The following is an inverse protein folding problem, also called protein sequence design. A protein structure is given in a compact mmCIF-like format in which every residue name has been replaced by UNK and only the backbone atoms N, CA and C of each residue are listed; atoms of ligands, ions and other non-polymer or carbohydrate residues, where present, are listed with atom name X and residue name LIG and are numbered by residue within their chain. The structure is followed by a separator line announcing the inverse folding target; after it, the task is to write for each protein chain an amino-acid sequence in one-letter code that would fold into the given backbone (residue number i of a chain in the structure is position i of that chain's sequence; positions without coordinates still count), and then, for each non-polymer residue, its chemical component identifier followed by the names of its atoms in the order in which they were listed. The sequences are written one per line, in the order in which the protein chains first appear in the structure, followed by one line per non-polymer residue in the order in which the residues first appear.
data_IF_448026024244
#
_entry.id   IF_448026024244
#
_cell.length_a   1.000
_cell.length_b   1.000
_cell.length_c   1.000
_cell.angle_alpha   90.00
_cell.angle_beta   90.00
_cell.angle_gamma   90.00
#
_symmetry.space_group_name_H-M   'P 1'
#
loop_
_entity.id
_entity.type
_entity.pdbx_description
1 polymer ?
#
# COMPACT_ATOMS: atom_id res chain seq x y z
N UNK A 1 10.93 0.17 -5.10
CA UNK A 1 11.99 0.33 -5.90
C UNK A 1 13.08 1.33 -5.50
N UNK A 2 14.49 1.22 -4.55
CA UNK A 2 15.59 1.84 -4.75
C UNK A 2 16.66 0.90 -5.01
N UNK A 3 17.55 1.39 -5.45
CA UNK A 3 18.87 0.81 -5.60
C UNK A 3 20.27 1.57 -4.32
N UNK A 4 20.65 0.56 -3.50
CA UNK A 4 21.21 1.74 -2.93
C UNK A 4 22.59 1.95 -3.93
N UNK A 5 23.51 3.38 -3.41
CA UNK A 5 24.07 4.18 -4.02
C UNK A 5 25.02 4.23 -3.17
N UNK A 6 26.33 4.47 -3.61
CA UNK A 6 27.87 4.25 -3.19
C UNK A 6 28.51 5.03 -3.23
N UNK A 7 29.50 5.57 -2.48
CA UNK A 7 30.48 6.52 -2.77
C UNK A 7 32.12 5.88 -2.61
N UNK A 8 32.87 6.62 -3.30
CA UNK A 8 34.63 6.03 -2.86
C UNK A 8 34.89 6.67 -1.41
N UNK A 9 35.58 7.12 -0.75
CA UNK A 9 36.19 7.74 0.29
C UNK A 9 37.81 6.92 0.14
N UNK A 10 38.58 8.11 -0.62
CA UNK A 10 40.06 7.34 -0.80
C UNK A 10 40.02 6.84 -1.98
N UNK A 11 41.17 5.64 -1.76
CA UNK A 11 42.04 4.79 -2.87
C UNK A 11 41.27 3.35 -2.85
N UNK A 12 40.50 3.04 -1.98
CA UNK A 12 40.25 1.27 -1.69
C UNK A 12 38.89 1.17 -0.49
N UNK A 13 37.96 2.36 -0.11
CA UNK A 13 36.69 2.15 0.65
C UNK A 13 35.44 2.27 -0.11
N UNK A 14 34.40 2.08 -0.15
CA UNK A 14 33.44 2.14 -0.85
C UNK A 14 32.23 2.31 0.33
N UNK A 15 31.51 3.51 0.63
CA UNK A 15 30.34 3.08 1.79
C UNK A 15 29.11 3.22 1.39
N UNK A 16 27.64 3.39 1.61
CA UNK A 16 26.49 3.70 1.51
C UNK A 16 26.32 4.87 1.26
N UNK A 17 25.99 5.71 0.14
CA UNK A 17 25.37 7.32 0.33
C UNK A 17 24.27 7.09 -0.81
N UNK A 18 23.11 7.88 -0.33
CA UNK A 18 22.11 8.33 -0.49
C UNK A 18 22.31 9.21 -1.90
N UNK A 19 23.27 9.74 -2.27
CA UNK A 19 24.10 10.52 -3.47
C UNK A 19 24.89 10.42 -4.01
N UNK A 20 25.08 8.95 -3.50
CA UNK A 20 26.60 7.88 -3.86
C UNK A 20 26.83 8.38 -5.62
N UNK A 21 27.87 8.05 -6.37
CA UNK A 21 28.29 8.29 -7.95
C UNK A 21 27.64 6.46 -8.41
N UNK A 22 27.95 5.45 -7.38
CA UNK A 22 27.77 4.37 -7.50
C UNK A 22 26.76 3.33 -7.41
N UNK A 23 26.39 2.20 -8.08
CA UNK A 23 25.31 0.82 -7.83
C UNK A 23 26.05 -0.15 -8.11
N UNK A 24 26.04 -1.09 -7.06
CA UNK A 24 25.84 -2.10 -7.35
C UNK A 24 25.93 -3.12 -8.45
N UNK A 25 26.24 -3.31 -9.57
CA UNK A 25 26.03 -4.10 -10.52
C UNK A 25 24.77 -4.91 -10.55
N UNK A 26 24.85 -5.87 -9.83
CA UNK A 26 24.04 -7.01 -9.16
C UNK A 26 22.27 -6.44 -9.06
N UNK A 27 22.87 -4.92 -7.84
CA UNK A 27 21.23 -4.83 -7.79
C UNK A 27 20.63 -3.83 -8.94
N UNK A 28 21.43 -3.10 -9.73
CA UNK A 28 20.95 -2.65 -11.21
C UNK A 28 20.90 -3.32 -11.99
N UNK A 29 21.25 -4.60 -12.38
CA UNK A 29 20.77 -5.53 -13.12
C UNK A 29 19.29 -6.23 -12.43
N UNK A 30 19.43 -6.28 -11.11
CA UNK A 30 18.03 -7.39 -10.74
C UNK A 30 16.60 -6.15 -10.86
N UNK A 31 17.13 -4.83 -10.83
CA UNK A 31 16.02 -3.48 -10.88
C UNK A 31 15.63 -3.78 -12.25
N UNK A 32 16.75 -3.84 -13.27
CA UNK A 32 16.23 -3.42 -14.98
C UNK A 32 16.04 -5.13 -15.38
N UNK A 33 16.06 -6.06 -15.04
CA UNK A 33 15.21 -7.49 -14.97
C UNK A 33 13.40 -6.76 -14.85
N UNK A 34 13.57 -6.79 -13.07
CA UNK A 34 11.83 -6.13 -13.04
C UNK A 34 11.54 -5.64 -13.62
N UNK A 35 11.85 -4.49 -14.07
CA UNK A 35 11.59 -3.37 -14.83
C UNK A 35 10.95 -4.02 -16.26
N UNK A 36 12.00 -4.83 -17.03
CA UNK A 36 11.82 -5.41 -18.06
C UNK A 36 10.48 -6.54 -18.28
N UNK A 37 10.63 -7.11 -17.00
CA UNK A 37 9.01 -8.34 -16.87
C UNK A 37 7.64 -7.49 -16.38
N UNK A 38 7.89 -6.36 -15.60
CA UNK A 38 6.89 -5.40 -15.55
C UNK A 38 6.00 -4.62 -16.98
N UNK A 39 7.20 -4.47 -17.74
CA UNK A 39 6.99 -3.70 -18.90
C UNK A 39 6.69 -4.65 -20.10
N UNK A 40 7.08 -5.99 -20.08
CA UNK A 40 6.24 -6.84 -20.71
C UNK A 40 5.09 -7.57 -20.41
N UNK A 41 4.33 -7.69 -18.96
CA UNK A 41 3.33 -8.01 -18.55
C UNK A 41 2.34 -6.29 -19.10
N UNK A 42 2.77 -5.64 -18.89
CA UNK A 42 2.26 -4.43 -19.61
C UNK A 42 1.39 -3.98 -20.74
N UNK A 43 2.86 -4.72 -21.52
CA UNK A 43 2.79 -4.56 -23.09
C UNK A 43 1.41 -5.48 -23.37
N UNK A 44 1.45 -6.75 -23.10
CA UNK A 44 0.16 -8.16 -22.58
C UNK A 44 -0.63 -7.59 -22.93
N UNK A 45 -1.06 -6.72 -21.63
CA UNK A 45 -2.35 -6.42 -21.39
C UNK A 45 -3.17 -5.37 -21.91
N UNK A 46 -1.98 -4.81 -22.83
CA UNK A 46 -1.91 -3.33 -23.73
C UNK A 46 -2.33 -3.87 -25.12
N UNK A 47 -1.75 -5.05 -25.22
CA UNK A 47 -2.08 -5.72 -26.53
C UNK A 47 -3.52 -6.39 -26.54
N UNK A 48 -3.96 -7.04 -25.49
CA UNK A 48 -5.36 -7.51 -25.26
C UNK A 48 -6.76 -6.52 -24.97
N UNK A 49 -6.49 -5.57 -24.31
CA UNK A 49 -6.88 -4.07 -24.49
C UNK A 49 -7.34 -3.83 -25.85
N UNK A 50 -6.17 -3.78 -26.50
CA UNK A 50 -6.22 -3.03 -28.20
C UNK A 50 -6.99 -3.57 -29.00
N UNK A 51 -6.80 -5.21 -29.07
CA UNK A 51 -7.61 -6.27 -29.92
C UNK A 51 -9.13 -6.48 -29.60
N UNK A 52 -9.14 -6.39 -28.41
CA UNK A 52 -10.89 -6.03 -27.44
C UNK A 52 -11.69 -4.93 -28.09
N UNK A 53 -10.64 -3.91 -27.98
CA UNK A 53 -11.28 -2.94 -28.03
C UNK A 53 -11.60 -1.80 -29.70
N UNK A 54 -10.66 -2.87 -30.24
CA UNK A 54 -10.93 -2.76 -31.96
C UNK A 54 -12.06 -3.35 -32.33
N UNK A 55 -11.88 -4.97 -32.10
CA UNK A 55 -13.35 -5.72 -31.93
C UNK A 55 -14.91 -5.50 -31.64
N UNK A 56 -14.94 -4.65 -30.44
CA UNK A 56 -16.01 -4.14 -30.13
C UNK A 56 -16.27 -2.67 -31.34
N UNK A 57 -15.16 -1.68 -31.35
CA UNK A 57 -15.21 -0.79 -32.27
C UNK A 57 -15.57 -1.30 -34.01
N UNK A 58 -15.09 -2.26 -34.01
CA UNK A 58 -15.62 -2.95 -35.53
C UNK A 58 -17.03 -2.79 -35.61
N UNK A 59 -17.57 -3.97 -34.48
CA UNK A 59 -19.10 -4.27 -34.31
C UNK A 59 -20.12 -3.48 -34.63
N UNK A 60 -19.60 -2.25 -33.62
CA UNK A 60 -20.85 -0.74 -33.25
C UNK A 60 -20.44 0.11 -34.72
N UNK A 61 -19.18 0.24 -35.46
CA UNK A 61 -19.40 0.68 -36.93
C UNK A 61 -20.28 0.10 -37.92
N UNK A 62 -20.17 -1.29 -37.93
CA UNK A 62 -20.78 -2.25 -38.81
C UNK A 62 -22.61 -2.02 -38.37
N UNK A 63 -22.99 -1.53 -37.58
CA UNK A 63 -24.18 -1.52 -36.89
C UNK A 63 -24.85 -2.88 -36.50
N UNK A 64 -23.92 -3.56 -36.48
CA UNK A 64 -24.18 -5.16 -35.86
C UNK A 64 -24.53 -5.47 -34.29
N UNK A 65 -23.90 -4.25 -33.77
CA UNK A 65 -24.33 -4.53 -32.13
C UNK A 65 -25.98 -3.31 -31.87
N UNK A 66 -26.34 -2.66 -32.73
CA UNK A 66 -27.28 -1.98 -32.93
C UNK A 66 -28.66 -3.20 -33.62
N UNK A 67 -28.34 -4.03 -34.45
CA UNK A 67 -29.00 -5.15 -35.08
C UNK A 67 -29.57 -6.05 -34.13
N UNK A 68 -28.36 -6.60 -33.48
CA UNK A 68 -28.37 -7.37 -32.32
C UNK A 68 -29.81 -7.07 -30.95
N UNK A 69 -29.29 -5.65 -30.59
CA UNK A 69 -30.49 -4.82 -29.88
C UNK A 69 -31.70 -4.95 -30.25
N UNK A 70 -32.10 -4.37 -31.44
CA UNK A 70 -33.22 -4.17 -31.85
C UNK A 70 -33.76 -5.27 -32.18
N UNK A 71 -33.26 -6.43 -32.67
CA UNK A 71 -33.61 -8.00 -32.95
C UNK A 71 -35.20 -8.34 -31.72
N UNK A 72 -35.12 -7.73 -30.68
CA UNK A 72 -35.81 -8.62 -29.32
C UNK A 72 -35.75 -10.22 -29.46
N UNK A 73 -34.14 -10.25 -29.95
CA UNK A 73 -34.34 -11.74 -29.56
C UNK A 73 -33.53 -12.49 -28.49
N UNK A 74 -34.18 -12.50 -27.13
CA UNK A 74 -33.72 -12.79 -26.12
C UNK A 74 -31.83 -13.95 -26.43
N UNK A 75 -32.33 -14.65 -27.45
CA UNK A 75 -30.85 -15.95 -27.59
C UNK A 75 -29.80 -15.32 -28.22
N UNK A 76 -30.07 -14.63 -29.08
CA UNK A 76 -29.09 -13.59 -30.12
C UNK A 76 -28.38 -12.66 -29.01
N UNK A 77 -29.44 -11.78 -28.37
CA UNK A 77 -28.52 -11.05 -27.04
C UNK A 77 -27.83 -11.72 -26.26
N UNK A 78 -28.00 -12.98 -25.76
CA UNK A 78 -27.26 -13.95 -24.94
C UNK A 78 -26.22 -14.46 -25.56
N UNK A 79 -25.94 -14.75 -26.82
CA UNK A 79 -25.42 -15.10 -27.59
C UNK A 79 -24.12 -14.04 -27.48
N UNK A 80 -24.51 -13.16 -28.01
CA UNK A 80 -23.80 -11.65 -28.50
C UNK A 80 -23.34 -11.48 -27.10
N UNK A 81 -23.70 -11.21 -25.99
CA UNK A 81 -22.99 -11.03 -24.71
C UNK A 81 -22.22 -12.08 -24.22
N UNK A 82 -22.42 -13.28 -24.33
CA UNK A 82 -21.59 -14.36 -23.88
C UNK A 82 -20.38 -14.66 -24.56
N UNK A 83 -20.48 -13.90 -26.25
CA UNK A 83 -19.02 -14.02 -27.04
C UNK A 83 -18.49 -12.72 -26.69
N UNK A 84 -18.90 -11.44 -26.08
CA UNK A 84 -18.29 -10.41 -25.84
C UNK A 84 -17.57 -10.64 -24.75
N UNK A 85 -18.29 -11.55 -23.70
CA UNK A 85 -17.79 -11.49 -22.01
C UNK A 85 -16.39 -12.23 -22.11
N UNK A 86 -15.65 -13.06 -22.94
CA UNK A 86 -14.38 -13.14 -22.83
C UNK A 86 -13.11 -12.58 -23.17
N UNK A 87 -13.55 -11.58 -24.57
CA UNK A 87 -13.05 -9.77 -24.23
C UNK A 87 -12.96 -9.53 -23.80
N UNK A 88 -14.17 -9.19 -22.67
CA UNK A 88 -14.10 -8.48 -21.19
C UNK A 88 -12.93 -9.14 -20.06
N UNK A 89 -13.13 -10.28 -19.82
CA UNK A 89 -12.89 -11.61 -18.31
C UNK A 89 -11.34 -12.19 -18.75
N UNK A 90 -10.36 -11.86 -19.68
CA UNK A 90 -9.31 -12.53 -20.08
C UNK A 90 -8.39 -12.12 -19.67
N UNK A 91 -8.19 -11.02 -18.37
CA UNK A 91 -7.10 -10.72 -18.11
C UNK A 91 -6.42 -11.30 -17.68
N UNK A 92 -5.25 -12.27 -18.10
CA UNK A 92 -4.12 -12.80 -17.23
C UNK A 92 -3.89 -12.63 -15.67
N UNK A 93 -3.53 -13.44 -15.59
CA UNK A 93 -2.88 -13.15 -13.96
C UNK A 93 -1.51 -11.94 -14.14
N UNK A 94 -1.44 -11.41 -13.22
CA UNK A 94 -0.52 -10.08 -13.49
C UNK A 94 0.58 -10.33 -12.26
N UNK A 95 1.29 -11.66 -11.83
CA UNK A 95 2.27 -11.73 -10.89
C UNK A 95 3.55 -10.89 -11.07
N UNK A 96 3.75 -10.24 -11.83
CA UNK A 96 4.81 -9.29 -11.39
C UNK A 96 4.23 -7.79 -10.88
N UNK A 97 3.22 -7.57 -11.64
CA UNK A 97 2.36 -6.27 -10.74
C UNK A 97 1.92 -6.65 -9.13
N UNK A 98 1.40 -8.28 -9.31
CA UNK A 98 1.16 -7.78 -7.28
C UNK A 98 2.74 -8.23 -6.36
N UNK A 99 3.76 -8.25 -7.27
CA UNK A 99 4.96 -8.82 -6.43
C UNK A 99 5.28 -7.51 -6.11
N UNK A 100 5.18 -6.33 -7.38
CA UNK A 100 5.61 -4.93 -6.71
C UNK A 100 4.39 -4.42 -5.94
N UNK A 101 3.34 -5.31 -6.62
CA UNK A 101 2.25 -3.96 -5.38
C UNK A 101 2.85 -4.65 -3.56
N UNK A 102 2.86 -5.74 -3.34
CA UNK A 102 3.26 -6.34 -2.41
C UNK A 102 4.70 -5.57 -1.49
N UNK A 103 5.73 -5.76 -2.20
CA UNK A 103 6.87 -4.60 -1.82
C UNK A 103 7.05 -3.42 -1.57
N UNK A 104 6.06 -2.41 -2.28
CA UNK A 104 5.55 -1.17 -2.12
C UNK A 104 5.06 -1.05 -0.96
N UNK A 105 3.45 -1.95 -0.61
CA UNK A 105 3.34 -2.35 0.74
C UNK A 105 3.91 -2.73 1.46
N UNK A 106 4.69 -3.14 1.71
CA UNK A 106 5.44 -3.86 2.52
C UNK A 106 6.53 -2.19 3.36
N UNK A 107 6.96 -1.54 2.14
CA UNK A 107 7.99 -0.44 2.32
C UNK A 107 7.10 0.86 3.18
N UNK A 108 5.72 0.91 2.25
CA UNK A 108 4.60 1.51 3.28
C UNK A 108 4.40 1.53 5.10
N UNK A 109 5.02 -0.16 5.02
CA UNK A 109 4.10 -0.39 6.42
C UNK A 109 5.43 -0.19 7.32
N UNK A 110 6.78 -0.25 6.56
CA UNK A 110 7.87 -0.19 6.96
C UNK A 110 8.17 1.24 7.68
N UNK A 111 7.90 2.31 6.81
CA UNK A 111 7.99 3.88 6.46
C UNK A 111 6.98 4.07 7.84
N UNK A 112 5.83 3.92 8.07
CA UNK A 112 4.45 3.75 8.98
C UNK A 112 5.04 3.33 10.56
N UNK A 113 5.65 2.59 10.68
CA UNK A 113 6.46 2.15 11.81
C UNK A 113 7.21 2.78 11.94
N UNK A 114 8.19 3.19 11.21
CA UNK A 114 9.12 4.20 11.65
C UNK A 114 8.71 5.51 12.20
N UNK A 115 7.84 6.33 11.35
CA UNK A 115 6.82 7.35 11.73
C UNK A 115 6.37 7.40 12.76
N UNK A 116 5.81 6.60 13.22
CA UNK A 116 4.95 6.45 14.69
C UNK A 116 6.01 6.86 15.44
N UNK A 117 7.10 5.13 15.47
CA UNK A 117 7.81 5.39 16.29
C UNK A 117 9.23 6.82 16.40
N UNK A 118 9.14 7.54 15.29
CA UNK A 118 10.00 9.22 15.45
C UNK A 118 9.10 9.88 16.01
N UNK A 119 7.27 9.81 15.69
CA UNK A 119 6.55 10.70 16.48
C UNK A 119 6.42 10.64 17.77
N UNK A 120 6.80 9.49 18.43
CA UNK A 120 6.43 9.01 19.85
C UNK A 120 7.24 9.68 20.48
N UNK A 121 9.20 9.21 19.98
CA UNK A 121 10.12 10.11 20.36
C UNK A 121 10.17 11.30 20.46
N UNK A 122 9.83 11.80 19.51
CA UNK A 122 9.46 13.54 19.33
C UNK A 122 8.32 14.11 21.07
N UNK A 123 7.22 13.60 20.69
CA UNK A 123 6.49 13.50 21.96
C UNK A 123 7.50 13.98 23.04
N UNK A 124 8.11 12.55 23.73
CA UNK A 124 8.75 12.45 24.86
C UNK A 124 9.83 13.95 24.60
N UNK A 125 10.77 14.09 24.10
CA UNK A 125 11.64 15.10 24.23
C UNK A 125 10.52 16.27 24.39
N UNK A 126 9.56 16.29 23.77
CA UNK A 126 8.79 18.10 23.56
C UNK A 126 8.12 17.90 25.07
N UNK A 127 8.09 16.94 25.63
CA UNK A 127 7.25 17.21 27.42
C UNK A 127 5.84 16.87 27.00
N UNK A 128 5.68 16.50 25.37
CA UNK A 128 3.36 15.65 25.53
C UNK A 128 3.29 14.82 26.34
N UNK A 129 4.64 13.73 26.06
CA UNK A 129 4.22 12.73 27.09
C UNK A 129 5.29 12.18 28.45
N UNK A 130 4.41 13.02 29.91
CA UNK A 130 4.94 12.92 30.91
C UNK A 130 5.18 11.10 31.23
N UNK A 131 6.43 10.46 30.90
CA UNK A 131 6.32 9.04 31.78
C UNK A 131 8.01 8.85 31.46
N UNK A 132 8.57 8.19 31.95
CA UNK A 132 9.66 7.47 32.57
C UNK A 132 10.64 7.16 30.89
N UNK A 133 11.74 7.54 30.69
CA UNK A 133 12.67 7.72 29.71
C UNK A 133 12.51 5.67 29.13
N UNK A 134 12.54 4.92 30.07
CA UNK A 134 12.35 3.17 30.32
C UNK A 134 11.24 3.08 29.52
N UNK A 135 10.44 3.74 29.93
CA UNK A 135 8.84 2.97 29.42
C UNK A 135 8.46 3.53 28.69
N UNK A 136 9.13 4.86 27.63
CA UNK A 136 8.85 5.41 26.22
C UNK A 136 9.65 4.30 25.40
N UNK A 137 10.85 4.18 25.81
CA UNK A 137 12.28 3.51 25.16
C UNK A 137 11.11 1.99 24.86
N UNK A 138 11.09 1.17 25.50
CA UNK A 138 10.33 -0.03 25.55
C UNK A 138 9.07 -0.02 24.44
N UNK A 139 8.79 1.00 24.48
CA UNK A 139 7.05 1.44 23.80
C UNK A 139 7.54 1.36 22.13
N UNK A 140 8.62 2.02 21.95
CA UNK A 140 9.73 2.46 20.25
C UNK A 140 9.64 1.53 19.92
N UNK A 141 11.00 0.69 20.93
CA UNK A 141 11.49 -0.25 20.83
C UNK A 141 9.94 -1.46 20.23
N UNK A 142 9.06 -1.77 21.00
CA UNK A 142 8.37 -2.36 20.96
C UNK A 142 7.65 -2.17 19.25
N UNK A 143 7.14 -0.80 18.99
CA UNK A 143 6.86 -0.31 17.43
C UNK A 143 7.85 -0.96 16.58
N UNK A 144 9.20 -0.53 16.56
CA UNK A 144 10.39 -0.96 15.90
C UNK A 144 10.22 -2.81 15.72
N UNK A 145 9.57 -3.47 16.85
CA UNK A 145 10.02 -4.68 16.59
C UNK A 145 8.56 -5.46 16.15
N UNK A 146 7.51 -4.90 15.46
CA UNK A 146 6.36 -4.75 14.67
C UNK A 146 7.13 -5.22 13.78
N UNK A 147 7.86 -4.53 12.63
CA UNK A 147 8.75 -4.98 12.00
C UNK A 147 8.80 -6.53 11.18
N UNK A 148 10.11 -7.16 12.21
CA UNK A 148 10.26 -8.38 12.17
C UNK A 148 9.04 -9.44 12.76
N UNK A 149 7.81 -8.90 13.39
CA UNK A 149 6.39 -9.62 13.24
C UNK A 149 6.43 -9.36 12.12
N UNK A 150 5.77 -8.73 11.37
CA UNK A 150 5.45 -8.13 10.01
C UNK A 150 5.92 -9.17 8.79
N UNK A 151 7.55 -8.99 8.82
CA UNK A 151 7.90 -9.79 7.82
C UNK A 151 8.17 -11.38 8.41
N UNK A 152 7.88 -11.74 9.30
CA UNK A 152 7.41 -13.06 9.58
C UNK A 152 5.91 -13.61 9.37
N UNK A 153 4.62 -12.60 9.72
CA UNK A 153 3.70 -13.16 9.76
C UNK A 153 3.31 -13.77 8.51
N UNK A 154 2.37 -14.74 8.90
CA UNK A 154 1.97 -15.76 7.98
C UNK A 154 0.16 -15.20 7.38
N UNK A 155 -0.46 -14.29 8.33
CA UNK A 155 -1.40 -13.55 7.72
C UNK A 155 -1.72 -12.53 6.78
N UNK A 156 -2.36 -12.83 5.93
CA UNK A 156 -2.67 -11.34 5.09
C UNK A 156 -2.55 -10.61 6.00
N UNK A 157 -2.33 -9.27 5.21
CA UNK A 157 -2.30 -8.07 5.56
C UNK A 157 -4.01 -7.32 5.83
N UNK A 158 -5.20 -7.70 6.66
CA UNK A 158 -6.13 -7.19 6.66
C UNK A 158 -5.87 -5.50 6.41
N UNK A 159 -6.85 -5.44 5.06
CA UNK A 159 -7.20 -4.05 4.58
C UNK A 159 -5.70 -2.59 4.94
N UNK A 160 -5.08 -3.05 5.94
CA UNK A 160 -3.95 -2.30 5.93
C UNK A 160 -4.20 -0.57 6.13
N UNK A 161 -5.18 -0.27 7.58
CA UNK A 161 -4.86 1.23 8.27
C UNK A 161 -6.64 1.11 7.69
N UNK A 162 -7.52 1.12 8.08
CA UNK A 162 -8.60 2.16 8.43
C UNK A 162 -8.43 3.53 9.00
N UNK A 163 -8.08 3.91 8.07
CA UNK A 163 -7.69 5.83 8.42
C UNK A 163 -9.02 6.40 9.24
N UNK A 164 -9.99 5.69 9.21
CA UNK A 164 -11.66 5.85 9.86
C UNK A 164 -11.23 6.05 11.39
N UNK A 165 -10.02 6.02 11.90
CA UNK A 165 -9.66 6.33 13.44
C UNK A 165 -9.07 7.70 13.27
N UNK A 166 -8.38 8.08 12.32
CA UNK A 166 -7.58 9.22 12.45
C UNK A 166 -8.51 10.21 11.66
N UNK A 167 -9.46 10.24 11.02
CA UNK A 167 -10.72 10.46 10.39
C UNK A 167 -11.91 11.41 11.68
N UNK A 168 -11.97 9.59 12.46
CA UNK A 168 -13.20 10.77 13.80
C UNK A 168 -11.77 11.37 14.99
N UNK A 169 -10.83 10.85 14.84
CA UNK A 169 -10.07 11.38 16.18
C UNK A 169 -10.15 13.28 15.32
N UNK A 170 -9.57 13.91 14.18
CA UNK A 170 -9.13 15.39 13.93
C UNK A 170 -11.11 15.29 13.43
N UNK A 171 -11.93 14.66 13.23
CA UNK A 171 -13.32 15.52 12.96
C UNK A 171 -13.76 15.74 14.56
N UNK A 172 -13.77 14.78 15.98
CA UNK A 172 -13.71 15.36 17.16
C UNK A 172 -12.85 16.11 17.65
N UNK A 173 -11.91 16.57 17.08
CA UNK A 173 -10.80 17.82 17.58
C UNK A 173 -11.38 19.07 17.17
N UNK A 174 -11.75 18.72 15.53
CA UNK A 174 -12.33 20.09 14.77
C UNK A 174 -13.71 20.41 15.36
N UNK A 175 -14.31 19.71 15.79
CA UNK A 175 -15.28 19.82 16.91
C UNK A 175 -15.18 20.71 17.96
N UNK A 176 -14.29 20.18 18.82
CA UNK A 176 -13.54 21.37 20.29
C UNK A 176 -13.08 22.76 19.53
N UNK A 177 -12.80 22.58 18.93
CA UNK A 177 -12.08 24.22 18.14
C UNK A 177 -12.78 24.74 17.54
N UNK A 178 -13.88 24.03 17.39
CA UNK A 178 -15.47 25.28 16.66
C UNK A 178 -16.11 25.86 17.83
N UNK A 179 -16.15 25.30 19.10
CA UNK A 179 -17.06 25.40 20.30
C UNK A 179 -15.95 26.16 21.04
N UNK A 180 -14.32 26.29 20.90
CA UNK A 180 -13.78 27.17 21.77
C UNK A 180 -13.64 26.72 22.97
N UNK A 181 -13.31 25.23 23.04
CA UNK A 181 -13.27 24.67 24.09
C UNK A 181 -11.41 24.11 24.14
N UNK A 182 -11.04 24.09 25.11
CA UNK A 182 -9.73 23.56 25.08
C UNK A 182 -9.86 22.14 25.89
N UNK A 183 -9.57 20.97 24.95
CA UNK A 183 -9.66 19.67 25.37
C UNK A 183 -9.17 19.53 26.66
N UNK A 184 -9.88 19.36 28.02
CA UNK A 184 -9.74 19.03 29.25
C UNK A 184 -8.10 18.25 29.55
N UNK A 185 -7.04 18.77 29.82
CA UNK A 185 -5.96 17.66 30.39
C UNK A 185 -6.14 17.08 31.23
N UNK A 186 -6.03 15.26 30.76
CA UNK A 186 -5.76 14.21 31.24
C UNK A 186 -6.68 13.34 30.94
N UNK A 187 -8.04 13.94 29.63
CA UNK A 187 -8.63 12.29 28.93
C UNK A 187 -7.87 12.54 27.96
N UNK A 188 -8.13 11.21 27.67
CA UNK A 188 -7.89 9.90 26.36
C UNK A 188 -8.81 10.22 25.48
N UNK A 189 -8.54 10.92 23.78
CA UNK A 189 -9.24 11.50 23.16
C UNK A 189 -9.74 9.78 22.32
N UNK A 190 -9.16 8.84 23.18
CA UNK A 190 -9.48 7.52 22.81
C UNK A 190 -10.58 6.69 23.98
N UNK A 191 -11.55 6.37 23.94
CA UNK A 191 -12.35 5.65 24.20
C UNK A 191 -11.72 4.58 25.12
N UNK A 192 -11.83 3.88 26.56
CA UNK A 192 -11.21 2.61 27.34
C UNK A 192 -11.54 1.24 26.33
N UNK A 193 -12.31 1.13 25.77
CA UNK A 193 -12.85 0.53 24.87
C UNK A 193 -12.21 0.27 23.24
N UNK A 194 -11.91 1.45 22.62
CA UNK A 194 -11.15 2.08 21.54
C UNK A 194 -9.40 1.97 22.03
N UNK A 195 -8.96 2.17 22.99
CA UNK A 195 -7.52 2.04 23.33
C UNK A 195 -7.53 0.11 23.84
N UNK A 196 -8.47 -0.47 24.49
CA UNK A 196 -8.14 -1.30 24.35
C UNK A 196 -8.34 -2.70 23.11
N UNK A 197 -9.11 -2.14 21.85
CA UNK A 197 -9.64 -2.47 20.75
C UNK A 197 -8.40 -2.16 19.76
N UNK A 198 -7.65 -1.16 20.23
CA UNK A 198 -6.27 -0.89 19.48
C UNK A 198 -5.30 -1.72 19.76
N UNK A 199 -4.87 -1.55 21.03
CA UNK A 199 -4.17 -2.52 21.51
C UNK A 199 -4.35 -4.45 21.38
N UNK A 200 -5.61 -5.02 21.19
CA UNK A 200 -6.03 -5.83 20.64
C UNK A 200 -5.81 -6.15 19.14
N UNK A 201 -5.78 -5.26 18.26
CA UNK A 201 -5.59 -5.40 16.81
C UNK A 201 -3.52 -5.11 16.84
N UNK A 202 -3.21 -4.73 18.02
CA UNK A 202 -1.78 -4.60 17.60
C UNK A 202 -1.27 -6.08 18.28
N UNK A 203 -1.84 -6.50 19.46
CA UNK A 203 -1.66 -7.83 20.11
C UNK A 203 -1.73 -9.23 19.50
N UNK A 204 -2.72 -9.40 18.98
CA UNK A 204 -3.33 -10.84 17.85
C UNK A 204 -2.79 -11.08 16.65
N UNK A 205 -2.08 -10.21 16.11
CA UNK A 205 -0.78 -10.55 14.97
C UNK A 205 0.30 -11.66 15.28
N UNK A 206 0.52 -11.33 16.71
CA UNK A 206 1.52 -11.95 17.16
C UNK A 206 1.17 -13.03 18.11
N UNK A 207 -0.07 -13.35 18.02
CA UNK A 207 -0.27 -15.06 18.54
C UNK A 207 -1.07 -15.87 17.74
N UNK A 208 -0.71 -16.21 16.70
CA UNK A 208 -0.98 -18.23 16.34
C UNK A 208 -0.61 -18.16 15.32
#
# INVERSE_FOLDING_TARGET
MSVKRYEVNGSSSVFENENGSLVDYEDYAALEARCTALAAENGVLLAIMNEQAGSFGAALAEGFHDAVMESGSDQLIDIYQRRLQPAIQCIPPTPDTDAFLAEVRAQGRNEGINYAASRLAAAFNHGFVDKPLAEVFDVVRMIMDTKEELENSILPAADGLSGGYAEKFLTEFAGYARKGEEPEEGKSFLSDEDCQALVKAFTKGAAQ
#
